data_IF_821399334675
#
_entry.id   IF_821399334675
#
_cell.length_a   1.000
_cell.length_b   1.000
_cell.length_c   1.000
_cell.angle_alpha   90.00
_cell.angle_beta   90.00
_cell.angle_gamma   90.00
#
_symmetry.space_group_name_H-M   'P 1'
#
loop_
_entity.id
_entity.type
_entity.pdbx_description
1 polymer ?
#
# COMPACT_ATOMS: atom_id res chain seq x y z
N UNK A 1 -32.55 1.39 -3.30
CA UNK A 1 -31.40 2.31 -3.34
C UNK A 1 -30.49 1.10 -3.60
N UNK A 2 -29.47 1.30 -4.23
CA UNK A 2 -28.22 0.52 -4.82
C UNK A 2 -26.54 0.76 -3.93
N UNK A 3 -26.65 1.99 -3.29
CA UNK A 3 -26.11 3.12 -2.36
C UNK A 3 -24.96 2.35 -1.47
N UNK A 4 -23.71 1.78 -1.28
CA UNK A 4 -23.05 1.44 -0.03
C UNK A 4 -23.16 2.06 1.02
N UNK A 5 -23.04 1.54 2.24
CA UNK A 5 -23.46 2.34 3.41
C UNK A 5 -22.04 3.30 3.34
N UNK A 6 -21.93 4.73 4.27
CA UNK A 6 -20.49 5.61 4.68
C UNK A 6 -19.80 5.22 5.26
N UNK A 7 -20.20 4.08 6.27
CA UNK A 7 -19.71 3.82 7.09
C UNK A 7 -18.12 2.55 6.35
N UNK A 8 -18.68 1.91 5.06
CA UNK A 8 -17.83 0.92 4.34
C UNK A 8 -16.50 1.59 3.67
N UNK A 9 -16.66 3.15 3.79
CA UNK A 9 -15.29 3.44 3.22
C UNK A 9 -14.01 3.92 4.15
N UNK A 10 -14.67 3.37 5.93
CA UNK A 10 -13.07 3.89 6.55
C UNK A 10 -13.37 2.15 7.99
N UNK A 11 -14.63 1.45 7.92
CA UNK A 11 -14.59 0.31 8.80
C UNK A 11 -14.02 -0.88 8.50
N UNK A 12 -12.97 -1.35 8.58
CA UNK A 12 -12.73 -3.02 8.60
C UNK A 12 -13.78 -4.27 9.01
N UNK A 13 -14.30 -4.84 7.79
CA UNK A 13 -15.22 -5.60 8.33
C UNK A 13 -14.54 -7.06 9.28
N UNK A 14 -15.10 -8.05 9.64
CA UNK A 14 -14.56 -9.14 10.46
C UNK A 14 -14.20 -9.92 9.32
N UNK A 15 -12.73 -10.09 9.39
CA UNK A 15 -12.01 -11.37 8.64
C UNK A 15 -11.27 -10.25 7.58
N UNK A 16 -11.40 -9.08 7.41
CA UNK A 16 -10.59 -8.24 6.63
C UNK A 16 -9.36 -7.93 7.42
N UNK A 17 -8.20 -7.93 6.65
CA UNK A 17 -6.88 -6.88 7.31
C UNK A 17 -6.77 -5.94 6.71
N UNK A 18 -6.67 -5.13 7.88
CA UNK A 18 -6.00 -3.44 7.78
C UNK A 18 -4.68 -3.25 6.51
N UNK A 19 -3.94 -4.36 6.93
CA UNK A 19 -2.49 -4.16 5.76
C UNK A 19 -2.32 -5.79 5.03
N UNK A 20 -2.06 -5.39 4.03
CA UNK A 20 -1.42 -7.39 3.19
C UNK A 20 -0.46 -6.93 2.73
N UNK A 21 0.44 -7.64 2.96
CA UNK A 21 2.33 -7.60 2.42
C UNK A 21 1.91 -8.70 1.16
N UNK A 22 2.36 -8.51 0.18
CA UNK A 22 3.21 -9.24 -0.63
C UNK A 22 4.45 -9.28 -1.31
N UNK A 23 5.21 -10.23 -1.40
CA UNK A 23 6.65 -10.02 -1.58
C UNK A 23 6.32 -9.89 -3.34
N UNK A 24 7.13 -8.92 -4.03
CA UNK A 24 7.08 -8.90 -5.66
C UNK A 24 7.77 -10.08 -6.27
N UNK A 25 7.83 -11.65 -6.57
CA UNK A 25 8.35 -12.87 -6.93
C UNK A 25 9.44 -12.11 -8.12
N UNK A 26 8.90 -10.91 -8.81
CA UNK A 26 9.40 -10.27 -9.92
C UNK A 26 11.23 -9.33 -10.03
N UNK A 27 10.91 -9.28 -9.01
CA UNK A 27 12.19 -8.09 -8.63
C UNK A 27 12.28 -8.32 -7.14
N UNK A 28 13.78 -8.03 -6.58
CA UNK A 28 14.84 -8.26 -5.47
C UNK A 28 14.52 -7.65 -4.72
N UNK A 29 13.83 -7.30 -3.32
CA UNK A 29 13.91 -6.64 -2.57
C UNK A 29 12.57 -5.61 -3.03
N UNK A 30 11.85 -6.34 -3.74
CA UNK A 30 10.44 -5.85 -3.94
C UNK A 30 9.15 -6.40 -3.28
N UNK A 31 8.56 -5.70 -2.45
CA UNK A 31 6.94 -5.52 -1.74
C UNK A 31 6.03 -4.89 -2.28
N UNK A 32 4.28 -5.39 -1.98
CA UNK A 32 3.41 -4.05 -2.67
C UNK A 32 2.68 -4.75 -0.84
N UNK A 33 2.18 -3.69 -0.61
CA UNK A 33 1.93 -3.28 0.29
C UNK A 33 0.23 -2.93 0.36
N UNK A 34 -0.51 -3.83 0.21
CA UNK A 34 -2.66 -3.20 0.27
C UNK A 34 -2.77 -3.08 1.69
N UNK A 35 -3.02 -1.22 1.68
CA UNK A 35 -3.86 -0.89 2.56
C UNK A 35 -5.30 -0.92 2.52
N UNK A 36 -6.25 -1.55 3.31
CA UNK A 36 -7.71 -1.71 3.47
C UNK A 36 -8.43 -0.09 3.80
N UNK A 37 -9.47 0.04 3.41
CA UNK A 37 -9.80 1.65 4.21
C UNK A 37 -9.31 2.63 4.55
N UNK A 38 -8.38 2.96 3.14
CA UNK A 38 -7.63 3.89 3.14
C UNK A 38 -7.31 4.46 1.77
N UNK A 39 -7.34 5.88 1.77
CA UNK A 39 -7.05 6.58 0.45
C UNK A 39 -5.86 7.21 -0.18
N UNK A 40 -6.16 8.01 -0.98
CA UNK A 40 -4.53 9.20 -1.34
C UNK A 40 -4.35 9.57 -0.27
N UNK A 41 -4.94 10.23 0.99
CA UNK A 41 -4.68 10.71 1.97
C UNK A 41 -3.01 10.71 2.67
N UNK A 42 -3.48 8.85 2.83
CA UNK A 42 -2.17 8.22 3.35
C UNK A 42 -1.55 7.55 2.25
N UNK A 43 -1.75 7.05 1.18
CA UNK A 43 -1.04 6.77 -0.19
C UNK A 43 0.01 7.92 -0.39
N UNK A 44 -0.44 8.66 -0.59
CA UNK A 44 0.38 9.96 -0.78
C UNK A 44 1.53 10.28 -0.09
N UNK A 45 1.38 10.26 1.51
CA UNK A 45 1.78 10.76 2.62
C UNK A 45 3.33 9.77 2.86
N UNK A 46 2.72 8.34 2.71
CA UNK A 46 3.67 6.99 2.62
C UNK A 46 4.49 7.08 1.21
N UNK A 47 4.42 7.38 0.84
CA UNK A 47 5.37 7.43 -0.88
C UNK A 47 6.31 8.87 -0.83
N UNK A 48 5.54 10.15 -0.08
CA UNK A 48 6.41 11.16 -0.01
C UNK A 48 7.63 10.62 1.10
N UNK A 49 7.27 9.87 1.92
CA UNK A 49 8.20 9.98 3.11
C UNK A 49 9.33 8.57 2.93
N UNK A 50 8.70 7.50 2.18
CA UNK A 50 9.56 6.98 1.55
C UNK A 50 10.81 7.26 0.47
N UNK A 51 10.10 7.96 -0.14
CA UNK A 51 11.45 8.90 -1.36
C UNK A 51 12.45 9.63 -0.65
N UNK A 52 12.41 9.91 0.69
CA UNK A 52 12.94 10.61 1.13
C UNK A 52 14.48 9.91 1.88
N UNK A 53 14.00 8.17 1.86
CA UNK A 53 14.87 6.83 2.39
C UNK A 53 16.14 6.92 1.43
N UNK A 54 17.04 7.37 1.39
CA UNK A 54 18.27 6.98 -0.04
C UNK A 54 18.12 5.45 -0.18
N UNK A 55 17.82 4.53 0.78
CA UNK A 55 18.25 3.15 0.25
C UNK A 55 16.99 2.92 -0.54
N UNK A 56 15.64 3.43 -0.81
CA UNK A 56 14.71 3.31 -1.43
C UNK A 56 14.64 3.73 -3.10
N UNK A 57 14.88 2.35 -3.63
CA UNK A 57 14.99 2.61 -5.25
C UNK A 57 13.67 3.08 -5.87
N UNK A 58 12.46 2.68 -5.38
CA UNK A 58 11.37 2.73 -6.17
C UNK A 58 10.27 2.86 -5.13
N UNK A 59 9.16 4.40 -4.75
CA UNK A 59 8.08 4.09 -4.10
C UNK A 59 7.49 4.45 -4.66
N UNK A 60 5.86 4.42 -5.01
CA UNK A 60 4.84 4.70 -5.49
C UNK A 60 3.53 3.87 -5.33
N UNK A 61 2.75 4.56 -5.40
CA UNK A 61 0.90 4.02 -4.99
C UNK A 61 -0.23 4.00 -5.72
N UNK A 62 -1.04 3.09 -5.87
CA UNK A 62 -2.16 3.66 -6.51
C UNK A 62 -3.51 2.84 -5.60
N UNK A 63 -4.84 3.86 -6.39
CA UNK A 63 -5.86 2.94 -5.46
C UNK A 63 -6.57 2.34 -7.00
N UNK A 64 -6.56 0.95 -6.85
CA UNK A 64 -7.08 0.02 -7.44
C UNK A 64 -8.18 0.53 -8.92
N UNK A 65 -9.17 1.23 -7.58
CA UNK A 65 -10.96 1.91 -8.44
C UNK A 65 -11.15 2.96 -7.36
N UNK A 66 -11.67 3.78 -7.68
CA UNK A 66 -11.84 4.99 -7.41
C UNK A 66 -13.24 4.36 -6.09
N UNK A 67 -14.23 3.04 -6.39
CA UNK A 67 -15.25 3.00 -5.96
C UNK A 67 -15.19 1.91 -4.55
N UNK A 68 -13.92 1.60 -4.54
CA UNK A 68 -12.83 0.38 -3.39
C UNK A 68 -12.52 1.78 -2.42
N UNK A 69 -12.50 1.25 -1.33
CA UNK A 69 -11.48 1.92 -0.58
C UNK A 69 -10.39 0.93 -0.28
N UNK A 70 -8.97 1.31 -0.69
CA UNK A 70 -8.28 0.60 -0.55
C UNK A 70 -7.24 1.07 -1.46
N UNK A 71 -5.68 1.44 -0.96
CA UNK A 71 -4.75 1.86 -1.45
C UNK A 71 -3.45 0.38 -1.80
N UNK A 72 -2.73 0.40 -2.71
CA UNK A 72 -1.57 -0.40 -3.01
C UNK A 72 -0.22 0.60 -3.38
N UNK A 73 0.42 0.25 -2.22
CA UNK A 73 1.77 1.02 -2.23
C UNK A 73 3.21 -0.44 -2.77
N UNK A 74 3.49 0.20 -3.83
CA UNK A 74 4.99 -0.64 -4.20
C UNK A 74 6.37 -0.22 -3.94
N UNK A 75 6.89 -0.56 -2.89
CA UNK A 75 8.00 0.56 -2.86
C UNK A 75 9.20 -1.33 -2.96
N UNK A 76 10.60 -0.65 -3.62
CA UNK A 76 11.54 -1.78 -3.75
C UNK A 76 13.05 -0.96 -3.50
N UNK A 77 13.96 -1.68 -2.70
CA UNK A 77 14.62 -1.40 -1.74
C UNK A 77 16.26 -1.36 -2.47
N UNK A 78 17.49 -1.02 -1.96
CA UNK A 78 18.41 -1.68 -2.78
C UNK A 78 19.08 -2.77 -1.83
N UNK A 79 19.64 -3.68 -2.39
CA UNK A 79 19.95 -5.06 -2.16
C UNK A 79 21.52 -4.55 -1.26
N UNK A 80 21.20 -4.38 0.34
CA UNK A 80 22.63 -4.37 1.14
C UNK A 80 22.86 -5.94 1.75
N UNK A 81 24.40 -6.19 1.89
CA UNK A 81 24.42 -7.46 1.79
C UNK A 81 24.89 -7.46 3.27
N UNK A 82 24.01 -6.60 3.80
CA UNK A 82 24.06 -6.47 5.96
C UNK A 82 22.88 -7.14 6.41
N UNK A 83 22.27 -7.47 5.78
CA UNK A 83 20.65 -8.33 6.21
C UNK A 83 20.60 -10.06 6.39
N UNK A 84 21.63 -10.37 5.68
CA UNK A 84 21.50 -12.50 5.69
C UNK A 84 22.43 -12.89 7.48
#
# INVERSE_FOLDING_TARGET
MNAPAAFESFLIFDGERKIQIEKDTKVPNAAVFTINKEDHTLGNLLKHQLLKDPQVLFAGYKNPHPLEHKDAIKERQELNERNY
#
